data_IF_256493332932
#
_entry.id   IF_256493332932
#
_cell.length_a   1.000
_cell.length_b   1.000
_cell.length_c   1.000
_cell.angle_alpha   90.00
_cell.angle_beta   90.00
_cell.angle_gamma   90.00
#
_symmetry.space_group_name_H-M   'P 1'
#
loop_
_entity.id
_entity.type
_entity.pdbx_description
1 polymer ?
#
# COMPACT_ATOMS: atom_id res chain seq x y z
N UNK A 1 15.15 -21.53 3.22
CA UNK A 1 15.66 -20.56 3.97
C UNK A 1 16.56 -19.64 2.75
N UNK A 2 16.59 -18.25 2.79
CA UNK A 2 17.05 -17.56 2.03
C UNK A 2 18.29 -17.03 2.77
N UNK A 3 19.74 -17.80 1.73
CA UNK A 3 20.94 -17.22 2.63
C UNK A 3 21.86 -16.97 0.95
N UNK A 4 21.73 -15.13 1.05
CA UNK A 4 22.46 -15.18 -0.06
C UNK A 4 23.74 -14.01 0.20
N UNK A 5 23.52 -13.53 1.71
CA UNK A 5 24.12 -12.87 2.50
C UNK A 5 25.99 -14.14 2.86
N UNK A 6 26.66 -13.93 1.23
CA UNK A 6 27.59 -14.82 1.73
C UNK A 6 27.41 -16.03 0.15
N UNK A 7 26.60 -15.85 -0.94
CA UNK A 7 26.90 -16.84 -1.51
C UNK A 7 27.86 -16.23 -3.22
N UNK A 8 28.51 -17.18 -3.27
CA UNK A 8 29.46 -16.88 -4.71
C UNK A 8 29.03 -16.57 -5.60
N UNK A 9 29.54 -15.70 -6.51
CA UNK A 9 29.07 -15.62 -7.96
C UNK A 9 28.81 -16.81 -8.20
N UNK A 10 29.12 -18.06 -8.70
CA UNK A 10 29.50 -19.00 -9.30
C UNK A 10 28.34 -19.80 -8.92
N UNK A 11 28.00 -19.66 -7.10
CA UNK A 11 27.04 -20.53 -6.52
C UNK A 11 25.60 -20.05 -7.23
N UNK A 12 25.33 -18.80 -7.09
CA UNK A 12 24.31 -17.61 -7.86
C UNK A 12 23.73 -17.96 -9.26
N UNK A 13 24.88 -18.59 -9.85
CA UNK A 13 24.44 -18.78 -11.18
C UNK A 13 24.27 -20.28 -11.05
N UNK A 14 24.47 -21.15 -10.66
CA UNK A 14 24.12 -22.43 -10.80
C UNK A 14 22.72 -22.45 -10.29
N UNK A 15 22.17 -21.45 -9.13
CA UNK A 15 21.09 -21.16 -8.75
C UNK A 15 19.87 -20.78 -9.35
N UNK A 16 20.26 -20.33 -10.12
CA UNK A 16 19.46 -19.37 -11.39
C UNK A 16 19.55 -20.25 -12.66
N UNK A 17 20.34 -21.41 -12.72
CA UNK A 17 20.25 -22.13 -13.82
C UNK A 17 21.17 -21.69 -15.01
N UNK A 18 21.90 -20.88 -14.68
CA UNK A 18 22.98 -19.91 -15.52
C UNK A 18 24.08 -20.44 -15.65
N UNK A 19 25.39 -20.13 -16.62
CA UNK A 19 27.05 -20.42 -16.37
C UNK A 19 27.36 -19.43 -15.67
N UNK A 20 28.31 -19.05 -14.79
CA UNK A 20 29.60 -18.17 -14.10
C UNK A 20 29.87 -17.18 -15.04
N UNK A 21 30.22 -17.79 -16.69
CA UNK A 21 30.30 -16.52 -17.68
C UNK A 21 29.15 -15.84 -17.93
N UNK A 22 28.15 -16.86 -18.16
CA UNK A 22 27.11 -15.75 -19.25
C UNK A 22 26.43 -14.97 -18.05
N UNK A 23 26.40 -15.56 -16.66
CA UNK A 23 25.77 -14.52 -15.71
C UNK A 23 27.04 -13.26 -15.72
N UNK A 24 27.97 -13.42 -15.55
CA UNK A 24 29.15 -12.21 -15.28
C UNK A 24 28.84 -11.05 -16.44
N UNK A 25 28.70 -11.75 -17.63
CA UNK A 25 28.64 -10.78 -19.00
C UNK A 25 27.56 -10.23 -18.85
N UNK A 26 26.24 -10.55 -18.50
CA UNK A 26 25.48 -10.18 -18.48
C UNK A 26 25.15 -9.21 -17.45
N UNK A 27 25.64 -8.99 -16.39
CA UNK A 27 25.92 -8.24 -15.29
C UNK A 27 26.82 -6.96 -15.86
N UNK A 28 27.85 -7.57 -16.57
CA UNK A 28 28.58 -6.40 -17.03
C UNK A 28 28.30 -5.25 -18.05
N UNK A 29 27.46 -6.10 -18.78
CA UNK A 29 26.50 -5.12 -19.75
C UNK A 29 25.15 -4.84 -19.92
N UNK A 30 24.78 -4.73 -18.39
CA UNK A 30 23.68 -4.44 -17.92
C UNK A 30 22.22 -5.09 -19.00
N UNK A 31 22.59 -6.43 -19.14
CA UNK A 31 21.83 -7.11 -20.38
C UNK A 31 20.70 -8.07 -19.95
N UNK A 32 20.41 -7.69 -18.22
CA UNK A 32 19.07 -8.33 -17.95
C UNK A 32 18.04 -7.58 -18.05
N UNK A 33 16.91 -8.42 -18.77
CA UNK A 33 15.30 -7.74 -19.02
C UNK A 33 15.46 -7.82 -17.46
N UNK A 34 13.78 -6.62 -17.55
CA UNK A 34 13.34 -6.21 -16.11
C UNK A 34 12.51 -7.44 -15.54
N UNK A 35 11.67 -8.73 -16.65
CA UNK A 35 11.45 -10.26 -16.54
C UNK A 35 12.25 -11.11 -15.55
N UNK A 36 13.43 -10.75 -16.24
CA UNK A 36 14.33 -11.75 -15.85
C UNK A 36 14.95 -11.71 -14.47
N UNK A 37 15.22 -10.35 -14.12
CA UNK A 37 15.51 -10.02 -12.91
C UNK A 37 14.41 -10.00 -11.83
N UNK A 38 13.22 -10.35 -12.21
CA UNK A 38 12.03 -10.37 -11.24
C UNK A 38 12.49 -11.98 -11.07
N UNK A 39 11.98 -13.10 -12.36
CA UNK A 39 12.08 -14.09 -11.88
C UNK A 39 13.40 -14.78 -11.11
N UNK A 40 14.29 -14.22 -11.03
CA UNK A 40 15.83 -14.15 -10.70
C UNK A 40 15.34 -14.10 -8.86
N UNK A 41 15.22 -12.51 -9.14
CA UNK A 41 14.72 -12.15 -7.57
C UNK A 41 14.01 -12.85 -6.85
N UNK A 42 12.74 -13.23 -7.34
CA UNK A 42 11.85 -14.52 -6.88
C UNK A 42 12.14 -15.82 -6.25
N UNK A 43 12.78 -16.44 -7.20
CA UNK A 43 13.46 -17.49 -7.29
C UNK A 43 14.92 -17.70 -6.09
N UNK A 44 15.41 -16.19 -5.56
CA UNK A 44 16.09 -16.40 -4.38
C UNK A 44 15.72 -16.06 -3.42
N UNK A 45 14.06 -15.41 -3.04
CA UNK A 45 13.56 -15.16 -1.99
C UNK A 45 13.72 -13.55 -1.70
N UNK A 46 13.69 -12.83 -2.93
CA UNK A 46 13.81 -11.45 -2.90
C UNK A 46 12.57 -10.83 -3.48
N UNK A 47 12.37 -9.61 -2.98
CA UNK A 47 11.02 -8.65 -3.32
C UNK A 47 11.57 -7.73 -4.41
N UNK A 48 10.95 -7.54 -5.51
CA UNK A 48 11.05 -6.31 -6.64
C UNK A 48 10.60 -5.14 -6.50
N UNK A 49 11.64 -4.00 -6.06
CA UNK A 49 10.39 -2.92 -5.92
C UNK A 49 10.86 -2.03 -7.50
N UNK A 50 10.20 -0.90 -7.69
CA UNK A 50 10.35 -0.51 -8.54
C UNK A 50 11.12 1.51 -7.67
N UNK A 51 12.08 1.87 -8.29
CA UNK A 51 12.17 3.13 -7.50
C UNK A 51 12.73 4.39 -8.25
N UNK A 52 12.29 5.86 -7.75
CA UNK A 52 12.21 6.64 -8.23
C UNK A 52 13.97 6.84 -9.30
N UNK A 53 14.19 7.21 -9.96
CA UNK A 53 15.92 7.27 -10.55
C UNK A 53 16.37 8.68 -9.91
N UNK A 54 15.58 9.40 -9.58
CA UNK A 54 16.00 11.43 -8.96
C UNK A 54 16.73 10.91 -7.86
N UNK A 55 15.61 10.44 -6.64
CA UNK A 55 15.88 10.50 -5.22
C UNK A 55 16.43 8.78 -4.83
N UNK A 56 15.68 8.02 -5.43
CA UNK A 56 16.15 6.76 -4.93
C UNK A 56 15.32 5.79 -4.14
N UNK A 57 14.05 6.95 -3.93
CA UNK A 57 12.84 6.24 -3.11
C UNK A 57 12.13 5.17 -4.05
N UNK A 58 11.51 4.08 -2.83
CA UNK A 58 10.38 3.15 -3.96
C UNK A 58 9.52 3.67 -4.12
N UNK A 59 8.93 3.26 -5.38
CA UNK A 59 7.64 3.86 -5.85
C UNK A 59 6.53 3.11 -4.74
N UNK A 60 6.49 3.87 -3.91
CA UNK A 60 5.41 3.54 -2.95
C UNK A 60 3.86 3.46 -4.03
N UNK A 61 2.91 2.31 -3.49
CA UNK A 61 1.65 2.16 -3.58
C UNK A 61 1.14 3.61 -2.96
N UNK A 62 0.93 5.01 -3.71
CA UNK A 62 0.37 6.35 -3.08
C UNK A 62 -1.00 5.26 -2.01
N UNK A 63 -0.71 4.90 -0.77
CA UNK A 63 -1.73 4.90 0.31
C UNK A 63 -1.80 6.27 0.71
N UNK A 64 -1.00 6.94 0.58
CA UNK A 64 -0.59 8.61 0.83
C UNK A 64 -0.77 9.88 -0.27
N UNK A 65 -1.81 9.99 -1.01
CA UNK A 65 -2.20 10.95 -1.60
C UNK A 65 -2.66 11.53 -0.04
N UNK A 66 -1.95 12.81 0.16
CA UNK A 66 -2.65 13.56 1.21
C UNK A 66 -3.84 14.61 0.76
N UNK A 67 -5.18 13.89 0.91
CA UNK A 67 -6.62 13.99 0.04
C UNK A 67 -6.50 15.67 1.30
N UNK A 68 -7.81 16.55 1.21
CA UNK A 68 -7.50 17.51 1.74
C UNK A 68 -8.14 17.44 2.93
N UNK A 69 -7.45 17.59 4.26
CA UNK A 69 -8.31 17.82 5.76
C UNK A 69 -9.18 17.92 5.69
N UNK A 70 -10.50 17.39 6.29
CA UNK A 70 -11.56 17.95 6.38
C UNK A 70 -11.91 18.08 7.91
N UNK A 71 -12.44 19.73 8.31
CA UNK A 71 -13.06 19.73 9.47
C UNK A 71 -14.30 20.37 9.63
N UNK A 72 -15.30 19.97 9.84
CA UNK A 72 -16.51 20.65 9.85
C UNK A 72 -17.31 20.25 11.35
N UNK A 73 -18.55 20.76 11.20
CA UNK A 73 -19.43 20.36 12.48
C UNK A 73 -20.59 19.78 11.34
N UNK A 74 -20.93 18.56 12.45
CA UNK A 74 -21.93 17.03 11.48
C UNK A 74 -22.61 16.95 12.62
N UNK A 75 -23.87 16.93 12.50
CA UNK A 75 -25.02 16.77 13.90
C UNK A 75 -24.37 17.54 15.39
N UNK A 76 -23.84 18.44 15.35
CA UNK A 76 -23.17 19.18 16.54
C UNK A 76 -21.80 18.66 16.95
N UNK A 77 -21.36 17.74 16.52
CA UNK A 77 -19.64 17.34 16.34
C UNK A 77 -18.89 18.13 15.71
N UNK A 78 -17.71 18.80 15.57
CA UNK A 78 -16.80 18.60 15.16
C UNK A 78 -15.60 17.40 14.75
N UNK A 79 -15.89 17.15 13.45
CA UNK A 79 -15.46 16.16 12.77
C UNK A 79 -14.38 17.14 12.19
N UNK A 80 -13.16 16.19 12.28
CA UNK A 80 -11.37 16.69 12.26
C UNK A 80 -10.66 15.40 11.78
N UNK A 81 -10.92 15.13 9.94
CA UNK A 81 -9.97 13.71 9.74
C UNK A 81 -8.23 13.74 9.99
N UNK A 82 -7.56 14.80 9.98
CA UNK A 82 -6.51 15.35 10.55
C UNK A 82 -6.29 14.36 12.01
N UNK A 83 -7.18 14.58 12.83
CA UNK A 83 -7.20 14.16 14.43
C UNK A 83 -7.53 12.23 14.09
N UNK A 84 -8.53 11.88 13.34
CA UNK A 84 -8.82 10.36 13.13
C UNK A 84 -7.67 9.33 12.54
N UNK A 85 -8.28 8.54 12.41
CA UNK A 85 -7.46 6.97 12.07
C UNK A 85 -8.27 6.83 11.11
N UNK A 86 -7.31 6.50 9.47
CA UNK A 86 -7.89 6.29 8.60
C UNK A 86 -8.71 4.63 8.69
N UNK A 87 -9.53 3.94 8.59
CA UNK A 87 -9.80 2.86 8.68
C UNK A 87 -9.79 1.94 7.38
N UNK A 88 -10.39 2.38 6.36
CA UNK A 88 -10.96 2.05 5.24
C UNK A 88 -10.47 2.60 3.84
N UNK A 89 -10.24 2.60 2.54
CA UNK A 89 -10.27 3.35 1.52
C UNK A 89 -10.33 2.88 0.20
N UNK A 90 -12.13 3.15 -0.56
CA UNK A 90 -11.86 2.70 -1.72
C UNK A 90 -11.75 3.71 -2.50
N UNK A 91 -11.88 3.58 -3.91
CA UNK A 91 -12.01 4.52 -4.87
C UNK A 91 -12.73 3.81 -6.31
N UNK A 92 -14.07 4.29 -6.40
CA UNK A 92 -15.14 3.69 -7.57
C UNK A 92 -15.06 5.27 -8.32
N UNK A 93 -13.96 4.59 -9.90
CA UNK A 93 -14.23 5.26 -10.37
C UNK A 93 -13.87 7.09 -10.69
N UNK A 94 -14.45 7.87 -10.08
CA UNK A 94 -13.94 9.17 -9.74
C UNK A 94 -14.83 9.47 -8.59
N UNK A 95 -15.02 8.82 -8.06
CA UNK A 95 -15.30 8.93 -6.41
C UNK A 95 -14.26 8.16 -5.08
N UNK A 96 -14.14 8.84 -4.05
CA UNK A 96 -13.34 8.45 -3.53
C UNK A 96 -14.35 7.93 -2.23
N UNK A 97 -14.31 7.15 -1.49
CA UNK A 97 -14.74 6.91 0.13
C UNK A 97 -13.55 6.81 0.96
N UNK A 98 -13.30 7.26 1.94
CA UNK A 98 -12.42 7.31 3.12
C UNK A 98 -13.31 6.86 4.57
N UNK A 99 -13.23 5.74 4.87
CA UNK A 99 -13.92 5.86 6.64
C UNK A 99 -12.66 6.28 7.34
N UNK A 100 -13.07 6.74 8.54
CA UNK A 100 -12.25 6.95 9.42
C UNK A 100 -12.97 6.38 10.97
N UNK A 101 -11.78 6.32 11.70
CA UNK A 101 -12.47 6.73 13.61
C UNK A 101 -11.75 7.79 13.83
N UNK A 102 -12.87 8.77 14.75
CA UNK A 102 -12.08 9.36 15.22
C UNK A 102 -11.64 9.57 16.63
N UNK A 103 -10.97 9.91 17.18
CA UNK A 103 -10.56 9.87 19.21
C UNK A 103 -11.38 9.26 20.40
N UNK A 104 -12.55 9.85 19.71
CA UNK A 104 -13.94 9.51 20.46
C UNK A 104 -14.42 8.42 20.06
N UNK A 105 -13.75 7.65 19.16
CA UNK A 105 -15.08 6.03 18.77
C UNK A 105 -16.06 6.21 17.79
N UNK A 106 -15.66 7.31 17.52
CA UNK A 106 -17.03 7.25 16.18
C UNK A 106 -16.62 7.06 14.93
N UNK A 107 -17.13 6.72 14.02
CA UNK A 107 -16.67 6.47 12.48
C UNK A 107 -18.02 7.73 11.82
N UNK A 108 -16.85 8.06 10.79
CA UNK A 108 -17.57 9.10 9.25
C UNK A 108 -17.07 8.28 7.95
N UNK A 109 -17.91 8.68 7.16
CA UNK A 109 -18.01 8.34 6.03
C UNK A 109 -16.98 10.30 5.59
N UNK A 110 -16.01 10.22 4.67
CA UNK A 110 -15.87 11.68 3.53
C UNK A 110 -15.86 10.84 2.02
N UNK A 111 -16.62 11.11 1.37
CA UNK A 111 -16.62 11.05 -0.18
C UNK A 111 -16.79 12.09 -0.75
N UNK A 112 -15.35 11.87 -1.51
CA UNK A 112 -15.07 13.17 -2.68
C UNK A 112 -15.11 12.65 -4.24
N UNK A 113 -14.62 13.95 -5.02
CA UNK A 113 -14.73 13.41 -6.49
C UNK A 113 -15.22 14.60 -7.42
N UNK A 114 -15.53 14.28 -8.38
CA UNK A 114 -15.97 15.40 -9.28
C UNK A 114 -17.22 16.52 -8.30
N UNK A 115 -17.52 15.78 -7.91
CA UNK A 115 -18.86 16.44 -6.69
C UNK A 115 -18.35 17.19 -5.93
N UNK A 116 -19.36 17.99 -4.80
CA UNK A 116 -18.79 18.25 -3.58
C UNK A 116 -18.86 17.37 -2.53
N UNK A 117 -17.54 17.46 -2.37
CA UNK A 117 -17.30 16.50 -0.95
C UNK A 117 -18.48 16.57 -0.11
N UNK A 118 -18.72 15.07 0.52
CA UNK A 118 -19.30 15.44 1.08
C UNK A 118 -18.83 14.24 2.72
N UNK A 119 -19.29 14.57 4.31
CA UNK A 119 -18.88 14.00 5.14
C UNK A 119 -20.07 13.91 6.20
N UNK A 120 -20.56 12.39 6.92
CA UNK A 120 -21.07 12.14 7.59
C UNK A 120 -20.82 11.47 8.81
N UNK A 121 -21.65 11.19 9.85
CA UNK A 121 -21.47 9.94 10.71
C UNK A 121 -22.32 8.98 10.63
N UNK A 122 -21.16 7.63 10.66
CA UNK A 122 -22.04 6.23 10.75
C UNK A 122 -22.40 5.83 12.18
N UNK A 123 -22.54 4.45 12.38
CA UNK A 123 -22.32 3.97 13.00
C UNK A 123 -21.75 2.59 12.97
N UNK A 124 -21.13 2.07 13.62
CA UNK A 124 -20.59 1.00 13.17
C UNK A 124 -20.69 -0.44 12.76
N UNK A 125 -21.97 -0.52 12.82
CA UNK A 125 -22.18 -1.67 11.65
C UNK A 125 -22.41 -1.27 10.28
N UNK A 126 -22.29 0.00 10.22
CA UNK A 126 -21.90 0.74 8.45
C UNK A 126 -20.82 0.64 8.62
N UNK A 127 -19.79 0.76 9.47
CA UNK A 127 -18.23 1.14 9.37
C UNK A 127 -18.20 -0.27 9.39
N UNK A 128 -18.36 -1.44 10.08
CA UNK A 128 -18.12 -2.81 9.45
C UNK A 128 -17.96 -3.07 8.64
N UNK A 129 -19.46 -2.77 7.60
CA UNK A 129 -20.15 -3.08 6.19
C UNK A 129 -19.29 -2.75 5.03
N UNK A 130 -18.95 -1.38 5.33
CA UNK A 130 -17.82 -0.86 4.50
C UNK A 130 -16.54 -1.72 4.38
N UNK A 131 -15.80 -1.83 5.43
CA UNK A 131 -14.77 -2.30 5.81
C UNK A 131 -14.77 -3.83 4.99
N UNK A 132 -15.83 -4.87 4.95
CA UNK A 132 -16.16 -6.02 4.94
C UNK A 132 -16.10 -5.81 3.37
N UNK A 133 -16.38 -4.97 3.02
CA UNK A 133 -16.53 -5.05 1.15
C UNK A 133 -14.84 -4.43 0.54
N UNK A 134 -13.74 -3.77 1.56
CA UNK A 134 -13.36 -2.62 1.30
C UNK A 134 -11.77 -2.54 1.54
N UNK A 135 -11.57 -2.55 3.21
CA UNK A 135 -10.57 -3.28 4.10
C UNK A 135 -9.68 -4.16 4.01
N UNK A 136 -8.78 -4.56 4.27
CA UNK A 136 -7.86 -5.36 4.71
C UNK A 136 -8.19 -5.81 6.05
N UNK A 137 -8.39 -7.26 5.94
CA UNK A 137 -9.21 -7.95 6.44
C UNK A 137 -7.78 -8.20 7.87
N UNK A 138 -6.75 -8.65 7.43
CA UNK A 138 -5.43 -8.40 8.27
C UNK A 138 -5.46 -7.36 9.90
N UNK A 139 -6.20 -6.21 9.07
CA UNK A 139 -6.37 -5.13 10.18
C UNK A 139 -7.60 -4.92 10.89
N UNK A 140 -8.23 -5.77 10.56
CA UNK A 140 -9.90 -6.22 11.22
C UNK A 140 -10.01 -5.23 13.13
N UNK A 141 -9.35 -6.17 13.18
CA UNK A 141 -9.22 -5.86 14.99
C UNK A 141 -8.89 -4.55 15.54
N UNK A 142 -7.73 -3.64 14.67
CA UNK A 142 -7.22 -2.48 15.11
C UNK A 142 -8.41 -1.30 15.13
N UNK A 143 -9.68 -1.83 14.49
CA UNK A 143 -10.35 -1.26 13.88
C UNK A 143 -11.95 -1.23 14.94
N UNK A 144 -12.09 -2.23 15.33
CA UNK A 144 -13.61 -2.59 15.87
C UNK A 144 -13.53 -3.76 17.03
N UNK A 145 -12.31 -4.03 17.41
CA UNK A 145 -12.24 -5.03 18.36
C UNK A 145 -12.21 -3.73 19.72
N UNK A 146 -12.75 -3.88 21.24
CA UNK A 146 -12.21 -3.39 22.32
C UNK A 146 -12.35 -4.89 23.04
#
# INVERSE_FOLDING_TARGET
MAKIRGMTQKELALEIGMSPQNLNGRLKNNAFKAEELRSIAEQLGFIVEVKDNENGAALQNSTEETYPRVKKMVNGKIIDTAKSVLVCRTKMAIICIEVYKDQSGFYLVYRYGNEKATVVLIDILEAKRIYAAFGDQNRYDEFFEN
#
